data_IF_716689421057
#
_entry.id   IF_716689421057
#
_cell.length_a   1.000
_cell.length_b   1.000
_cell.length_c   1.000
_cell.angle_alpha   90.00
_cell.angle_beta   90.00
_cell.angle_gamma   90.00
#
_symmetry.space_group_name_H-M   'P 1'
#
loop_
_entity.id
_entity.type
_entity.pdbx_description
1 polymer ?
#
# COMPACT_ATOMS: atom_id res chain seq x y z
N UNK A 1 -19.70 14.33 80.73
CA UNK A 1 -19.55 14.77 79.59
C UNK A 1 -18.23 14.73 79.43
N UNK A 2 -17.21 14.65 80.08
CA UNK A 2 -15.74 14.57 79.54
C UNK A 2 -15.52 13.29 78.55
N UNK A 3 -16.27 11.83 78.61
CA UNK A 3 -16.35 11.07 77.84
C UNK A 3 -16.65 11.06 76.43
N UNK A 4 -17.89 11.74 76.31
CA UNK A 4 -18.22 11.91 75.36
C UNK A 4 -17.39 12.95 74.26
N UNK A 5 -16.85 13.71 74.73
CA UNK A 5 -15.76 14.78 73.83
C UNK A 5 -14.58 14.26 73.74
N UNK A 6 -14.18 13.03 74.83
CA UNK A 6 -13.19 12.05 74.18
C UNK A 6 -13.27 11.42 73.09
N UNK A 7 -14.37 11.02 72.85
CA UNK A 7 -15.07 9.96 71.95
C UNK A 7 -14.85 10.37 70.69
N UNK A 8 -15.16 12.13 70.27
CA UNK A 8 -15.46 12.71 69.41
C UNK A 8 -14.24 13.44 69.08
N UNK A 9 -13.10 13.54 69.55
CA UNK A 9 -11.81 13.72 69.32
C UNK A 9 -11.15 12.78 68.91
N UNK A 10 -11.31 11.69 69.09
CA UNK A 10 -10.47 10.12 68.47
C UNK A 10 -11.71 10.08 67.63
N UNK A 11 -12.81 10.40 67.13
CA UNK A 11 -13.47 9.85 66.05
C UNK A 11 -12.88 11.00 64.70
N UNK A 12 -12.61 12.18 65.03
CA UNK A 12 -12.31 13.20 64.52
C UNK A 12 -10.86 13.34 63.69
N UNK A 13 -9.70 12.24 64.40
CA UNK A 13 -8.89 12.06 64.29
C UNK A 13 -8.43 10.83 63.48
N UNK A 14 -9.35 9.97 63.69
CA UNK A 14 -9.08 8.74 62.65
C UNK A 14 -10.45 9.27 61.40
N UNK A 15 -10.77 9.85 61.24
CA UNK A 15 -11.46 10.50 60.24
C UNK A 15 -10.75 11.36 59.20
N UNK A 16 -10.00 12.33 60.22
CA UNK A 16 -8.69 12.94 59.36
C UNK A 16 -7.54 11.36 58.66
N UNK A 17 -7.07 10.74 60.03
CA UNK A 17 -6.29 9.94 58.51
C UNK A 17 -6.66 8.88 58.26
N UNK A 18 -7.86 8.73 58.28
CA UNK A 18 -8.11 8.24 56.64
C UNK A 18 -8.51 9.29 55.50
N UNK A 19 -8.50 10.44 55.92
CA UNK A 19 -8.30 11.39 54.41
C UNK A 19 -7.28 11.60 53.93
N UNK A 20 -6.35 11.72 55.06
CA UNK A 20 -5.10 11.97 54.82
C UNK A 20 -4.26 10.96 54.07
N UNK A 21 -4.71 9.18 53.95
CA UNK A 21 -4.76 8.41 53.85
C UNK A 21 -5.44 7.75 52.55
N UNK A 22 -6.27 8.48 51.73
CA UNK A 22 -6.59 8.70 50.33
C UNK A 22 -6.61 9.16 49.86
N UNK A 23 -5.57 10.78 50.18
CA UNK A 23 -4.41 11.27 49.22
C UNK A 23 -4.20 10.46 48.55
N UNK A 24 -4.10 9.38 47.35
CA UNK A 24 -3.18 8.85 46.20
C UNK A 24 -2.81 10.82 45.98
N UNK A 25 -1.40 11.00 45.62
CA UNK A 25 -1.15 11.54 44.99
C UNK A 25 -1.68 11.10 43.21
N UNK A 26 -2.27 12.68 43.09
CA UNK A 26 -2.99 12.76 41.95
C UNK A 26 -1.93 13.27 41.04
N UNK A 27 -0.73 12.13 40.76
CA UNK A 27 0.19 12.11 39.55
C UNK A 27 -0.35 13.46 38.91
N UNK A 28 -0.02 14.66 38.38
CA UNK A 28 -0.37 15.86 38.14
C UNK A 28 -0.17 15.55 36.44
N UNK A 29 -0.60 14.69 35.74
CA UNK A 29 -0.66 14.42 34.69
C UNK A 29 -0.35 15.33 33.73
N UNK A 30 1.06 14.88 33.40
CA UNK A 30 1.44 16.08 32.57
C UNK A 30 -0.12 16.28 31.09
N UNK A 31 -0.26 17.05 30.73
CA UNK A 31 -1.92 17.52 30.06
C UNK A 31 -0.91 17.15 28.66
N UNK A 32 -1.39 15.68 28.36
CA UNK A 32 -0.57 15.14 27.05
C UNK A 32 -1.96 15.65 26.08
N UNK A 33 -1.52 16.62 25.42
CA UNK A 33 -2.47 17.15 24.10
C UNK A 33 -2.70 16.11 23.62
N UNK A 34 -3.95 15.19 23.84
CA UNK A 34 -4.27 13.77 23.31
C UNK A 34 -4.54 13.92 21.83
N UNK A 35 -3.31 13.69 20.66
CA UNK A 35 -3.40 13.67 19.41
C UNK A 35 -4.71 12.24 19.07
N UNK A 36 -5.87 12.81 18.34
CA UNK A 36 -6.96 11.85 18.41
C UNK A 36 -5.93 11.20 16.93
N UNK A 37 -6.59 9.71 17.09
CA UNK A 37 -5.57 9.08 16.06
C UNK A 37 -6.82 9.07 14.98
N UNK A 38 -7.25 9.36 13.68
CA UNK A 38 -7.91 9.71 12.95
C UNK A 38 -7.42 8.51 11.54
N UNK A 39 -8.28 7.71 10.86
CA UNK A 39 -8.33 6.67 9.54
C UNK A 39 -7.65 7.54 8.53
N UNK A 40 -6.65 6.83 7.95
CA UNK A 40 -5.89 7.04 6.84
C UNK A 40 -6.45 8.06 5.53
N UNK A 41 -6.34 8.36 4.90
CA UNK A 41 -6.89 9.30 3.67
C UNK A 41 -6.09 8.96 2.35
N UNK A 42 -6.97 8.30 1.25
CA UNK A 42 -6.65 9.04 -0.10
C UNK A 42 -6.33 9.88 -0.46
N UNK A 43 -5.26 11.05 -0.99
CA UNK A 43 -5.24 12.18 -1.60
C UNK A 43 -5.21 12.15 -2.94
N UNK A 44 -4.55 10.57 -3.62
CA UNK A 44 -4.54 10.50 -5.38
C UNK A 44 -4.49 9.22 -5.17
N UNK A 45 -5.66 8.45 -6.05
CA UNK A 45 -5.42 7.51 -6.67
C UNK A 45 -5.20 7.39 -8.09
N UNK A 46 -3.99 6.87 -8.79
CA UNK A 46 -4.21 7.20 -10.57
C UNK A 46 -3.63 5.63 -10.96
N UNK A 47 -4.19 5.38 -11.69
CA UNK A 47 -3.65 4.07 -12.93
C UNK A 47 -3.11 4.44 -13.89
N UNK A 48 -2.33 3.94 -14.25
CA UNK A 48 -1.31 4.43 -15.38
C UNK A 48 -1.12 2.65 -16.17
N UNK A 49 -1.64 2.40 -17.00
CA UNK A 49 -1.91 1.13 -17.87
C UNK A 49 -0.71 1.26 -19.48
N UNK A 50 -0.06 0.60 -19.61
CA UNK A 50 1.36 1.45 -20.71
C UNK A 50 2.06 0.12 -20.42
N UNK A 51 2.89 -0.19 -21.76
CA UNK A 51 3.42 -1.53 -21.77
C UNK A 51 3.65 -2.52 -21.50
N UNK A 52 2.09 -3.62 -21.18
CA UNK A 52 2.31 -4.63 -20.32
C UNK A 52 2.76 -4.26 -18.97
N UNK A 53 2.41 -2.97 -18.58
CA UNK A 53 2.69 -3.00 -16.82
C UNK A 53 1.28 -2.15 -16.42
N UNK A 54 0.85 -2.38 -15.21
CA UNK A 54 -0.36 -1.44 -14.59
C UNK A 54 1.09 -1.17 -13.32
N UNK A 55 0.98 0.07 -13.29
CA UNK A 55 1.18 1.21 -12.18
C UNK A 55 0.36 2.10 -11.28
N UNK A 56 -0.26 1.46 -9.94
CA UNK A 56 -0.69 1.75 -9.15
C UNK A 56 -0.54 3.30 -8.23
N UNK A 57 -0.39 4.16 -8.54
CA UNK A 57 0.11 5.09 -7.95
C UNK A 57 -0.62 5.65 -6.61
N UNK A 58 -0.91 5.39 -5.51
CA UNK A 58 -1.57 5.96 -4.38
C UNK A 58 -0.69 6.25 -3.33
N UNK A 59 -1.17 8.33 -2.66
CA UNK A 59 -1.22 9.16 -2.42
C UNK A 59 -1.97 8.83 -1.11
N UNK A 60 -1.60 8.54 0.39
CA UNK A 60 -1.90 8.39 1.56
C UNK A 60 -1.85 9.58 2.45
N UNK A 61 -2.78 9.91 3.15
CA UNK A 61 -2.63 10.77 4.06
C UNK A 61 -2.55 10.18 5.64
N UNK A 62 -1.63 10.42 6.79
CA UNK A 62 -1.60 9.78 7.56
C UNK A 62 -2.12 11.20 8.49
N UNK A 63 -2.54 12.49 7.98
CA UNK A 63 -3.02 13.17 8.98
C UNK A 63 -2.38 13.83 10.17
N UNK A 64 -2.00 12.92 11.30
CA UNK A 64 -1.07 13.14 12.13
C UNK A 64 0.08 13.42 12.30
N UNK A 65 1.08 12.62 10.93
CA UNK A 65 2.24 12.84 10.67
C UNK A 65 3.13 11.61 11.77
N UNK A 66 2.10 10.64 12.28
CA UNK A 66 2.84 9.90 13.18
C UNK A 66 3.49 8.43 12.46
N UNK A 67 3.39 8.60 11.35
CA UNK A 67 3.98 7.50 10.09
C UNK A 67 3.66 6.17 10.62
N UNK A 68 1.96 6.32 10.47
CA UNK A 68 1.48 4.68 11.50
C UNK A 68 0.64 3.95 10.34
N UNK A 69 0.76 4.21 9.12
CA UNK A 69 0.87 3.74 7.84
C UNK A 69 1.32 2.32 8.34
N UNK A 70 0.64 1.13 8.55
CA UNK A 70 1.19 -0.29 8.59
C UNK A 70 1.86 -0.89 7.55
N UNK A 71 0.24 -0.97 6.69
CA UNK A 71 0.31 -2.04 5.49
C UNK A 71 -0.61 -1.26 4.15
N UNK A 72 -0.49 -1.92 3.25
CA UNK A 72 -1.37 -1.51 1.94
C UNK A 72 -1.53 -3.06 1.33
N UNK A 73 -3.09 -3.22 1.16
CA UNK A 73 -3.05 -3.89 0.49
C UNK A 73 -3.68 -3.99 -0.76
N UNK A 74 -3.26 -4.37 -2.08
CA UNK A 74 -3.86 -4.02 -3.20
C UNK A 74 -4.65 -5.14 -4.09
N UNK A 75 -5.86 -5.33 -4.01
CA UNK A 75 -6.62 -6.55 -4.37
C UNK A 75 -6.88 -5.95 -5.93
N UNK A 76 -6.83 -6.70 -7.22
CA UNK A 76 -7.40 -6.89 -8.72
C UNK A 76 -8.33 -7.94 -8.09
N UNK A 77 -9.55 -7.55 -8.11
CA UNK A 77 -11.19 -8.35 -8.21
C UNK A 77 -11.26 -8.06 -9.94
N UNK A 78 -12.00 -9.58 -10.20
CA UNK A 78 -12.78 -9.70 -11.35
C UNK A 78 -14.82 -10.11 -10.71
N UNK A 79 -15.60 -9.23 -10.62
CA UNK A 79 -16.65 -9.54 -10.07
C UNK A 79 -16.96 -9.56 -8.75
N UNK A 80 -16.01 -9.38 -7.52
CA UNK A 80 -15.66 -9.93 -6.44
C UNK A 80 -15.10 -11.02 -6.06
N UNK A 81 -14.36 -11.48 -6.86
CA UNK A 81 -13.64 -12.96 -6.80
C UNK A 81 -11.84 -12.31 -7.25
N UNK A 82 -10.69 -12.60 -5.86
CA UNK A 82 -9.70 -12.15 -5.81
C UNK A 82 -8.81 -12.62 -6.82
N UNK A 83 -8.46 -12.21 -8.01
CA UNK A 83 -7.68 -12.52 -8.90
C UNK A 83 -6.19 -12.71 -8.40
N UNK A 84 -5.68 -11.45 -8.11
CA UNK A 84 -4.31 -11.06 -7.55
C UNK A 84 -4.37 -10.10 -6.26
N UNK A 85 -3.62 -10.55 -5.39
CA UNK A 85 -3.42 -9.26 -3.76
C UNK A 85 -2.08 -9.29 -4.02
N UNK A 86 -1.73 -8.05 -3.77
CA UNK A 86 -0.46 -7.57 -3.65
C UNK A 86 -0.51 -6.65 -2.41
N UNK A 87 0.52 -6.63 -1.56
CA UNK A 87 0.70 -6.47 -0.20
C UNK A 87 1.93 -5.38 -0.11
N UNK A 88 1.96 -4.06 -0.01
CA UNK A 88 2.84 -3.45 0.74
C UNK A 88 3.11 -3.21 2.53
N UNK A 89 3.80 -3.51 2.70
CA UNK A 89 4.58 -3.33 4.41
C UNK A 89 5.30 -2.59 4.71
N UNK A 90 4.64 -1.42 5.17
CA UNK A 90 5.77 -0.12 6.12
C UNK A 90 6.63 -0.70 6.92
N UNK A 91 6.22 -1.33 7.78
CA UNK A 91 6.47 -1.96 8.99
C UNK A 91 6.58 -3.21 9.23
N UNK A 92 7.26 -4.14 10.14
CA UNK A 92 7.03 -5.81 10.16
C UNK A 92 5.52 -6.19 10.82
N UNK A 93 5.56 -5.21 11.73
CA UNK A 93 4.58 -5.47 13.12
C UNK A 93 3.60 -4.11 13.40
N UNK A 94 2.68 -3.74 13.93
CA UNK A 94 2.15 -2.60 14.43
C UNK A 94 2.62 -2.05 15.60
N UNK A 95 3.39 -2.77 16.66
CA UNK A 95 4.15 -2.50 17.24
C UNK A 95 5.97 -1.73 17.02
N UNK A 96 6.44 -2.41 15.61
CA UNK A 96 7.57 -1.70 15.52
C UNK A 96 7.78 -0.44 14.92
N UNK A 97 8.42 0.22 14.91
CA UNK A 97 9.48 1.72 14.00
C UNK A 97 10.08 1.48 13.40
N UNK A 98 11.03 0.54 13.09
CA UNK A 98 11.95 0.47 12.06
C UNK A 98 11.03 0.15 10.14
N UNK A 99 11.06 1.15 9.81
CA UNK A 99 10.53 1.11 8.24
C UNK A 99 11.55 0.04 7.33
N UNK A 100 10.52 -1.08 7.03
CA UNK A 100 11.17 -2.06 5.94
C UNK A 100 10.47 -1.92 4.66
N UNK A 101 9.66 -0.87 4.27
CA UNK A 101 9.00 -0.94 2.77
C UNK A 101 9.46 -2.11 2.01
N UNK A 102 8.67 -3.61 2.34
CA UNK A 102 8.30 -4.57 1.64
C UNK A 102 7.07 -4.66 0.52
N UNK A 103 7.69 -5.24 -0.48
CA UNK A 103 6.40 -5.20 -1.25
C UNK A 103 6.15 -7.18 -1.20
N UNK A 104 5.10 -7.83 -1.68
CA UNK A 104 4.80 -9.16 -1.52
C UNK A 104 3.85 -9.40 -2.74
N UNK A 105 3.91 -10.45 -3.02
CA UNK A 105 2.40 -11.03 -3.56
C UNK A 105 1.49 -12.21 -3.30
N UNK A 106 1.00 -12.15 -2.41
CA UNK A 106 -0.26 -12.62 -1.53
C UNK A 106 -0.44 -14.01 -2.15
N UNK A 107 -1.57 -13.22 -2.99
CA UNK A 107 -1.99 -14.14 -4.24
C UNK A 107 -2.12 -14.14 -5.76
N UNK A 108 -1.57 -14.80 -6.29
CA UNK A 108 -1.55 -13.96 -8.27
C UNK A 108 -0.46 -15.26 -8.78
N UNK A 109 -0.32 -15.73 -10.18
CA UNK A 109 0.90 -16.12 -10.62
C UNK A 109 2.37 -15.21 -11.17
N UNK A 110 3.11 -14.57 -9.59
CA UNK A 110 4.18 -13.85 -10.15
C UNK A 110 3.77 -12.64 -11.24
N UNK A 111 2.98 -11.95 -10.66
CA UNK A 111 2.18 -10.98 -11.61
C UNK A 111 2.98 -9.63 -11.20
N UNK A 112 3.72 -9.32 -9.83
CA UNK A 112 4.13 -8.19 -8.91
C UNK A 112 5.73 -7.89 -9.90
N UNK A 113 5.69 -7.19 -10.11
CA UNK A 113 7.70 -6.31 -10.46
C UNK A 113 8.09 -5.35 -9.65
N UNK A 114 8.51 -6.20 -8.64
CA UNK A 114 9.24 -6.14 -7.49
C UNK A 114 10.24 -4.83 -7.85
N UNK A 115 11.58 -4.58 -8.23
CA UNK A 115 11.68 -3.93 -8.94
C UNK A 115 11.01 -2.15 -9.81
N UNK A 116 10.08 -2.67 -10.03
CA UNK A 116 9.31 -1.37 -10.11
C UNK A 116 8.13 -1.14 -8.94
N UNK A 117 8.39 -1.30 -8.03
CA UNK A 117 7.64 -0.97 -6.83
C UNK A 117 8.19 0.08 -6.34
N UNK A 118 7.74 0.84 -5.58
CA UNK A 118 8.37 2.10 -4.91
C UNK A 118 7.49 2.55 -3.53
N UNK A 119 8.29 2.89 -2.18
CA UNK A 119 7.46 3.80 -1.23
C UNK A 119 8.02 4.68 -0.97
N UNK A 120 8.02 6.02 -1.11
CA UNK A 120 8.49 7.45 -0.27
C UNK A 120 7.35 7.99 0.65
N UNK A 121 8.13 8.98 1.10
CA UNK A 121 7.42 9.80 1.58
C UNK A 121 7.83 11.31 0.81
N UNK A 122 6.37 12.34 1.12
CA UNK A 122 6.51 13.71 0.46
C UNK A 122 7.94 14.26 0.89
N UNK A 123 8.47 14.82 -0.30
CA UNK A 123 9.84 15.42 -0.56
C UNK A 123 9.89 16.76 -0.34
N UNK A 124 8.30 17.28 -0.23
CA UNK A 124 7.96 18.75 -0.29
C UNK A 124 7.47 18.64 1.34
N UNK A 125 8.31 19.58 2.16
CA UNK A 125 8.07 20.19 3.74
C UNK A 125 7.38 21.28 3.96
N UNK A 126 6.63 22.11 2.51
CA UNK A 126 6.04 23.15 2.98
C UNK A 126 4.74 24.01 3.78
N UNK A 127 4.26 22.25 4.00
CA UNK A 127 2.74 22.47 5.02
C UNK A 127 3.21 20.75 5.66
N UNK A 128 2.26 21.10 6.57
CA UNK A 128 2.46 20.37 7.62
C UNK A 128 1.82 18.74 7.24
N UNK A 129 0.65 19.09 6.44
CA UNK A 129 0.01 18.37 5.43
C UNK A 129 0.89 17.33 4.24
N UNK A 130 1.61 18.27 3.87
CA UNK A 130 2.91 17.67 3.00
C UNK A 130 3.51 16.57 3.34
N UNK A 131 3.89 16.82 4.87
CA UNK A 131 4.71 16.00 5.66
C UNK A 131 3.92 13.94 6.10
N UNK A 132 2.48 14.57 5.95
CA UNK A 132 1.73 13.42 6.66
C UNK A 132 1.39 11.91 5.04
N UNK A 133 2.02 12.58 3.87
CA UNK A 133 2.00 11.95 3.16
C UNK A 133 2.83 10.75 2.57
N UNK A 134 2.32 9.47 2.34
CA UNK A 134 2.94 8.53 2.04
C UNK A 134 2.79 8.13 0.31
N UNK A 135 3.45 8.27 -0.39
CA UNK A 135 3.29 7.89 -1.82
C UNK A 135 4.19 6.61 -2.17
N UNK A 136 2.81 5.31 -2.35
CA UNK A 136 3.69 3.98 -2.53
C UNK A 136 2.92 3.80 -4.24
N UNK A 137 3.43 2.85 -4.80
CA UNK A 137 3.62 2.39 -6.39
C UNK A 137 3.69 1.15 -6.35
N UNK A 138 2.35 0.85 -6.27
CA UNK A 138 2.60 -0.94 -7.13
C UNK A 138 2.60 -0.82 -8.82
N UNK A 139 3.38 -2.07 -8.56
CA UNK A 139 3.33 -2.07 -10.36
C UNK A 139 3.41 -3.91 -10.94
N UNK A 140 2.75 -4.18 -11.56
CA UNK A 140 2.33 -5.66 -11.80
C UNK A 140 2.14 -5.69 -13.25
N UNK A 141 2.33 -7.07 -13.82
CA UNK A 141 2.02 -6.99 -15.27
C UNK A 141 0.25 -7.31 -15.13
N UNK A 142 -0.26 -6.64 -16.37
CA UNK A 142 -2.11 -6.68 -16.14
C UNK A 142 -2.51 -8.33 -16.05
N UNK A 143 -3.34 -8.50 -14.97
CA UNK A 143 -3.85 -9.37 -14.20
C UNK A 143 -5.54 -9.50 -15.31
N UNK A 144 -5.55 -11.00 -15.70
CA UNK A 144 -6.46 -11.34 -16.95
C UNK A 144 -7.77 -11.10 -16.44
N UNK A 145 -8.66 -10.79 -17.40
CA UNK A 145 -10.15 -10.71 -16.79
C UNK A 145 -10.69 -9.79 -15.69
N UNK A 146 -9.98 -9.23 -15.22
CA UNK A 146 -10.13 -7.72 -14.05
C UNK A 146 -10.59 -7.15 -14.16
N UNK A 147 -11.62 -6.32 -13.68
CA UNK A 147 -12.73 -5.89 -13.89
C UNK A 147 -12.46 -4.26 -12.47
N UNK A 148 -12.10 -4.32 -11.40
CA UNK A 148 -11.56 -3.64 -10.22
C UNK A 148 -10.58 -3.79 -9.71
N UNK A 149 -10.02 -2.31 -9.31
CA UNK A 149 -8.88 -2.86 -8.28
C UNK A 149 -9.36 -2.20 -6.84
N UNK A 150 -9.34 -2.89 -5.96
CA UNK A 150 -9.49 -2.29 -4.53
C UNK A 150 -8.30 -2.22 -3.74
N UNK A 151 -8.09 -1.13 -3.00
CA UNK A 151 -7.08 -0.98 -1.99
C UNK A 151 -7.59 -1.11 -0.92
N UNK A 152 -7.22 -1.64 0.48
CA UNK A 152 -7.39 -1.49 1.76
C UNK A 152 -5.65 -0.93 2.27
N UNK A 153 -5.63 0.19 3.27
CA UNK A 153 -4.80 0.70 4.18
C UNK A 153 -5.40 0.55 5.35
N UNK A 154 -4.52 0.01 5.99
CA UNK A 154 -4.32 -0.24 7.71
C UNK A 154 -3.48 0.69 8.13
N UNK A 155 -3.78 1.52 8.95
CA UNK A 155 -2.49 2.16 10.36
C UNK A 155 -2.47 1.18 11.05
N UNK A 156 -1.50 1.50 12.32
CA UNK A 156 -1.02 0.82 13.68
C UNK A 156 -2.13 0.94 14.17
N UNK A 157 -2.67 1.45 14.80
CA UNK A 157 -3.65 2.18 15.73
C UNK A 157 -5.33 0.93 15.41
N UNK A 158 -5.14 0.43 14.30
CA UNK A 158 -6.34 -0.29 14.22
C UNK A 158 -7.42 0.07 12.99
N UNK A 159 -7.07 1.55 12.56
CA UNK A 159 -8.00 1.75 11.43
C UNK A 159 -8.06 1.69 10.25
N UNK A 160 -8.62 1.71 9.87
CA UNK A 160 -8.48 1.20 8.21
C UNK A 160 -9.32 2.26 6.80
N UNK A 161 -9.15 2.29 5.84
CA UNK A 161 -9.32 3.48 4.54
C UNK A 161 -9.33 2.34 3.57
N UNK A 162 -10.25 2.29 3.11
CA UNK A 162 -10.59 1.86 1.52
C UNK A 162 -10.25 2.71 0.28
N UNK A 163 -10.24 2.25 -1.04
CA UNK A 163 -10.47 3.21 -2.09
C UNK A 163 -10.32 2.04 -2.97
N UNK A 164 -11.79 2.45 -4.03
CA UNK A 164 -11.38 0.84 -5.33
C UNK A 164 -11.65 1.75 -6.49
N UNK A 165 -11.15 1.66 -8.29
CA UNK A 165 -11.39 2.11 -8.82
C UNK A 165 -11.61 0.55 -9.96
N UNK A 166 -12.68 1.81 -11.11
CA UNK A 166 -13.09 0.64 -11.93
C UNK A 166 -11.21 -0.01 -13.42
N UNK A 167 -11.27 -0.97 -12.78
CA UNK A 167 -9.79 -1.51 -13.91
C UNK A 167 -10.90 -2.33 -14.94
N UNK A 168 -10.51 -2.09 -15.67
CA UNK A 168 -11.19 -2.52 -17.05
C UNK A 168 -9.90 -3.08 -18.13
N UNK A 169 -9.33 -4.37 -18.08
CA UNK A 169 -8.42 -5.15 -18.72
C UNK A 169 -9.35 -6.16 -19.54
N UNK A 170 -10.26 -6.03 -20.17
CA UNK A 170 -10.71 -6.48 -21.88
C UNK A 170 -9.73 -6.30 -22.68
N UNK A 171 -8.58 -7.35 -22.73
CA UNK A 171 -7.81 -7.57 -24.02
C UNK A 171 -7.64 -6.77 -24.69
N UNK A 172 -5.95 -6.57 -25.18
CA UNK A 172 -5.48 -6.25 -26.08
C UNK A 172 -5.05 -4.91 -26.29
N UNK A 173 -3.61 -4.74 -25.75
CA UNK A 173 -2.47 -3.92 -26.46
C UNK A 173 -0.99 -4.62 -25.83
N UNK A 174 -0.48 -5.50 -25.68
CA UNK A 174 0.47 -5.75 -24.88
C UNK A 174 1.20 -5.50 -25.26
N UNK A 175 1.96 -4.78 -25.25
CA UNK A 175 3.34 -4.23 -25.90
C UNK A 175 4.32 -3.76 -24.74
N UNK A 176 4.94 -4.81 -24.14
CA UNK A 176 6.14 -4.51 -23.44
C UNK A 176 7.46 -5.29 -23.85
N UNK A 177 8.56 -4.07 -23.90
CA UNK A 177 9.74 -4.39 -24.70
C UNK A 177 10.44 -6.10 -24.09
N UNK A 178 10.19 -6.22 -22.53
CA UNK A 178 10.93 -7.15 -21.74
C UNK A 178 9.82 -8.31 -21.57
N UNK A 179 8.63 -8.24 -21.85
CA UNK A 179 7.65 -9.52 -21.25
C UNK A 179 6.48 -9.61 -21.95
N UNK A 180 5.96 -10.70 -22.74
CA UNK A 180 4.86 -10.74 -23.60
C UNK A 180 3.62 -12.03 -22.19
N UNK A 181 2.78 -11.48 -22.41
CA UNK A 181 1.62 -12.51 -21.56
C UNK A 181 1.23 -12.91 -22.94
N UNK A 182 1.51 -13.96 -23.42
CA UNK A 182 0.19 -14.87 -24.37
C UNK A 182 -1.00 -15.39 -23.67
N UNK A 183 -2.37 -14.49 -24.78
CA UNK A 183 -3.66 -14.75 -24.31
C UNK A 183 -3.80 -16.75 -23.68
N UNK A 184 -3.08 -17.53 -24.04
CA UNK A 184 -3.19 -18.78 -23.73
C UNK A 184 -2.45 -19.36 -22.45
N UNK A 185 -1.37 -18.27 -21.54
CA UNK A 185 -0.96 -18.32 -20.96
C UNK A 185 -1.30 -17.39 -19.28
N UNK A 186 -1.54 -18.17 -18.36
CA UNK A 186 -1.49 -17.41 -16.79
C UNK A 186 -0.66 -16.75 -16.19
N UNK A 187 0.84 -16.97 -17.18
CA UNK A 187 1.83 -16.29 -16.33
C UNK A 187 2.91 -15.10 -17.26
N UNK A 188 3.08 -14.11 -17.21
CA UNK A 188 4.30 -13.42 -17.91
C UNK A 188 5.61 -14.35 -18.29
N UNK A 189 6.41 -14.16 -19.96
CA UNK A 189 7.44 -14.71 -20.14
C UNK A 189 7.93 -13.63 -20.32
N UNK A 190 9.40 -13.24 -19.56
CA UNK A 190 10.47 -12.12 -19.70
C UNK A 190 11.04 -12.68 -20.93
N UNK A 191 11.45 -11.97 -21.56
CA UNK A 191 12.06 -11.98 -23.21
C UNK A 191 12.84 -10.84 -23.34
N UNK A 192 14.26 -10.88 -23.90
CA UNK A 192 15.02 -10.08 -23.91
C UNK A 192 14.59 -8.66 -24.93
N UNK A 193 14.78 -7.31 -24.27
CA UNK A 193 14.18 -6.55 -25.25
C UNK A 193 14.42 -6.30 -26.88
N UNK A 194 15.56 -7.20 -27.31
CA UNK A 194 15.97 -7.16 -28.59
C UNK A 194 15.24 -8.36 -29.12
N UNK A 195 15.12 -8.83 -28.67
CA UNK A 195 14.16 -10.53 -29.44
C UNK A 195 12.84 -9.82 -30.34
N UNK A 196 12.33 -9.44 -29.99
CA UNK A 196 11.08 -9.03 -31.02
C UNK A 196 11.68 -7.83 -32.50
N UNK A 197 12.63 -7.41 -32.37
CA UNK A 197 13.14 -6.42 -33.16
C UNK A 197 14.21 -7.32 -34.18
N UNK A 198 15.13 -8.51 -33.31
CA UNK A 198 15.67 -9.66 -34.22
C UNK A 198 14.78 -10.12 -35.00
N UNK A 199 13.95 -10.61 -34.46
CA UNK A 199 12.86 -11.31 -35.25
C UNK A 199 11.87 -11.05 -36.10
N UNK A 200 11.85 -9.75 -36.32
CA UNK A 200 10.94 -8.61 -37.02
C UNK A 200 11.74 -8.54 -38.48
N UNK A 201 13.27 -8.36 -37.71
CA UNK A 201 14.51 -7.60 -38.72
C UNK A 201 14.71 -8.93 -40.01
N UNK A 202 14.84 -10.27 -39.22
CA UNK A 202 15.15 -11.48 -40.04
C UNK A 202 13.94 -11.66 -41.01
N UNK A 203 12.67 -11.87 -40.43
CA UNK A 203 11.53 -12.01 -40.83
C UNK A 203 11.66 -11.09 -42.26
N UNK A 204 12.01 -9.93 -41.87
CA UNK A 204 11.74 -9.01 -43.78
C UNK A 204 13.12 -8.85 -44.27
N UNK A 205 14.34 -9.57 -43.55
CA UNK A 205 15.75 -9.50 -44.81
C UNK A 205 15.07 -11.33 -45.48
N UNK A 206 14.39 -12.46 -44.71
CA UNK A 206 13.68 -13.29 -45.42
C UNK A 206 12.89 -13.58 -46.40
N UNK A 207 11.71 -12.39 -46.17
CA UNK A 207 10.73 -12.28 -47.11
C UNK A 207 11.37 -11.20 -48.53
N UNK A 208 12.38 -10.61 -48.37
CA UNK A 208 12.80 -9.35 -48.59
C UNK A 208 13.73 -10.21 -50.56
N UNK A 209 14.44 -11.40 -49.61
CA UNK A 209 14.92 -12.33 -50.06
C UNK A 209 14.26 -13.46 -51.02
N UNK A 210 13.25 -14.04 -50.84
CA UNK A 210 12.32 -14.74 -51.23
C UNK A 210 11.52 -13.88 -52.38
N UNK A 211 11.32 -12.57 -51.83
CA UNK A 211 10.59 -12.06 -53.44
C UNK A 211 12.12 -11.68 -54.55
N UNK A 212 12.90 -11.21 -54.02
CA UNK A 212 14.10 -11.38 -55.20
C UNK A 212 14.41 -12.34 -56.13
N UNK A 213 14.40 -13.34 -55.31
CA UNK A 213 14.61 -14.73 -55.79
C UNK A 213 13.85 -14.97 -57.11
N UNK A 214 12.20 -15.39 -56.84
CA UNK A 214 10.83 -14.68 -57.24
C UNK A 214 10.85 -13.66 -58.47
N UNK A 215 11.05 -13.10 -58.06
CA UNK A 215 11.73 -11.88 -59.59
C UNK A 215 12.31 -12.20 -60.25
N UNK A 216 14.01 -13.15 -59.99
CA UNK A 216 14.58 -13.36 -61.15
C UNK A 216 14.37 -14.43 -61.83
N UNK A 217 13.55 -15.57 -61.06
CA UNK A 217 13.10 -16.28 -61.85
C UNK A 217 11.50 -15.99 -62.66
N UNK A 218 11.23 -15.08 -62.84
CA UNK A 218 10.36 -13.98 -63.55
C UNK A 218 10.93 -13.95 -64.86
#
# INVERSE_FOLDING_TARGET
>A
MRMRRALLIIVCFSLLFIVLYSVESVDAGRAGVGVLNVSPEYRSTRIIQGEGIVKVYLTVSDYNSWRDIYQIDLFVEDRGVTRAHFRFKHYESTTQYDEINEFSEMEGNSYLLLDECSASHSSTDKTVDDRCLLNVVFAFTPVPRSTRILVITYDRGGLIADTSVEYNNTAGNFRNANYIVPFWMDSPIRIPSDLIDVISISTALTAAAVMLVRRRER
#
